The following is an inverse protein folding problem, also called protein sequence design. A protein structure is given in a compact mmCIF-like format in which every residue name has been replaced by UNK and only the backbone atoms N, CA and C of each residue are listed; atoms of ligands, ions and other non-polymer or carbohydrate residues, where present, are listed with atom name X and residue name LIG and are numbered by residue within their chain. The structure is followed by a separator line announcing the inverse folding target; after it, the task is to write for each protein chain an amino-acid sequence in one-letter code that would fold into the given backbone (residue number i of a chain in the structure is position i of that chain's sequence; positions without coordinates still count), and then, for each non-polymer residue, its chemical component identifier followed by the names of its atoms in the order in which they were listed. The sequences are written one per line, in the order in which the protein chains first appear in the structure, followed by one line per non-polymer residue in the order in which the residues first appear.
data_IF_205500500196
#
_entry.id   IF_205500500196
#
_cell.length_a   1.000
_cell.length_b   1.000
_cell.length_c   1.000
_cell.angle_alpha   90.00
_cell.angle_beta   90.00
_cell.angle_gamma   90.00
#
_symmetry.space_group_name_H-M   'P 1'
#
loop_
_entity.id
_entity.type
_entity.pdbx_description
1 polymer ?
#
# COMPACT_ATOMS: atom_id res chain seq x y z
N UNK A 1 26.80 16.91 45.44
CA UNK A 1 27.58 15.70 44.35
C UNK A 1 27.47 16.47 42.86
N UNK A 2 28.34 17.30 42.48
CA UNK A 2 28.49 17.78 41.43
C UNK A 2 28.52 16.98 40.25
N UNK A 3 27.41 17.44 39.33
CA UNK A 3 27.12 16.89 38.35
C UNK A 3 28.33 17.63 36.63
N UNK A 4 29.65 17.33 36.64
CA UNK A 4 30.40 17.58 35.19
C UNK A 4 29.54 16.98 34.23
N UNK A 5 29.24 18.29 33.11
CA UNK A 5 29.37 18.32 31.58
C UNK A 5 30.49 18.22 31.21
N UNK A 6 30.31 16.91 30.07
CA UNK A 6 31.75 17.14 29.17
C UNK A 6 31.05 17.56 27.82
N UNK A 7 32.14 18.59 27.54
CA UNK A 7 31.68 19.33 25.82
C UNK A 7 32.48 18.27 25.57
N UNK A 8 32.47 17.60 24.32
CA UNK A 8 33.37 16.88 23.50
C UNK A 8 33.25 18.33 22.61
N UNK A 9 34.45 18.67 21.88
CA UNK A 9 34.54 19.54 20.81
C UNK A 9 35.35 18.70 19.84
N UNK A 10 34.75 17.97 18.92
CA UNK A 10 35.22 17.57 17.72
C UNK A 10 35.93 18.64 16.58
N UNK A 11 37.15 18.51 16.51
CA UNK A 11 38.13 19.03 15.45
C UNK A 11 38.01 18.42 14.68
N UNK A 12 37.68 18.69 13.18
CA UNK A 12 38.01 17.69 12.13
C UNK A 12 39.45 17.93 11.32
N UNK A 13 40.22 17.37 11.22
CA UNK A 13 41.33 17.84 10.27
C UNK A 13 40.79 18.26 9.13
N UNK A 14 40.71 19.54 8.32
CA UNK A 14 40.86 19.65 6.31
C UNK A 14 42.40 18.72 6.55
N UNK A 15 42.15 18.10 5.56
CA UNK A 15 42.88 17.32 4.55
C UNK A 15 42.56 18.27 2.98
N UNK A 16 43.55 18.82 2.89
CA UNK A 16 43.48 19.76 1.48
C UNK A 16 44.35 18.57 0.13
N UNK A 17 43.35 17.53 -0.10
CA UNK A 17 43.84 17.24 -1.34
C UNK A 17 43.79 18.02 -2.96
N UNK A 18 45.14 18.43 -2.67
CA UNK A 18 44.71 19.10 -4.22
C UNK A 18 45.20 18.08 -5.32
N UNK A 19 43.83 17.54 -6.57
CA UNK A 19 43.59 16.98 -7.23
C UNK A 19 42.92 17.81 -8.45
N UNK A 20 43.38 18.10 -9.68
CA UNK A 20 43.08 18.82 -11.05
C UNK A 20 41.24 18.13 -11.03
N UNK A 21 40.25 19.03 -11.37
CA UNK A 21 39.40 19.04 -12.09
C UNK A 21 38.26 18.45 -11.88
N UNK A 22 37.23 19.26 -10.66
CA UNK A 22 36.54 18.86 -10.24
C UNK A 22 35.45 20.14 -10.74
N UNK A 23 34.31 19.83 -11.31
CA UNK A 23 33.24 20.89 -11.24
C UNK A 23 32.85 21.27 -9.94
N UNK A 24 33.26 22.20 -8.77
CA UNK A 24 32.94 22.77 -7.55
C UNK A 24 31.86 23.87 -8.06
N UNK A 25 30.64 22.95 -7.69
CA UNK A 25 29.53 24.51 -7.75
C UNK A 25 30.28 25.50 -7.04
N UNK A 26 30.27 26.90 -7.82
CA UNK A 26 30.93 28.06 -6.64
C UNK A 26 29.79 28.14 -5.97
N UNK A 27 30.00 28.87 -4.53
CA UNK A 27 29.11 29.35 -3.28
C UNK A 27 27.96 30.14 -4.21
N UNK A 28 28.35 30.94 -4.75
CA UNK A 28 27.12 31.47 -5.56
C UNK A 28 26.07 30.18 -5.80
N UNK A 29 25.84 29.59 -6.88
CA UNK A 29 25.69 28.43 -7.32
C UNK A 29 24.93 27.89 -6.00
N UNK A 30 25.74 27.39 -5.10
CA UNK A 30 25.21 26.94 -3.94
C UNK A 30 23.96 28.13 -3.18
N UNK A 31 24.49 29.20 -3.14
CA UNK A 31 24.03 30.19 -2.75
C UNK A 31 22.24 30.45 -3.35
N UNK A 32 22.19 30.17 -4.53
CA UNK A 32 21.16 30.71 -5.91
C UNK A 32 19.94 29.11 -5.43
N UNK A 33 20.51 28.30 -4.85
CA UNK A 33 19.62 27.44 -4.18
C UNK A 33 18.81 27.31 -3.29
N UNK A 34 19.27 28.66 -2.04
CA UNK A 34 18.60 29.24 -1.14
C UNK A 34 17.64 30.32 -1.54
N UNK A 35 17.79 30.85 -2.57
CA UNK A 35 16.70 31.94 -3.35
C UNK A 35 15.08 31.19 -3.70
N UNK A 36 15.16 29.83 -3.58
CA UNK A 36 14.24 29.22 -4.00
C UNK A 36 13.02 30.47 -2.71
N UNK A 37 12.13 31.20 -3.17
CA UNK A 37 11.15 31.82 -2.08
C UNK A 37 11.13 30.50 -1.42
N UNK A 38 11.52 30.55 -0.31
CA UNK A 38 10.56 29.97 0.84
C UNK A 38 9.24 29.53 0.49
N UNK A 39 8.67 28.11 0.05
CA UNK A 39 7.56 27.67 0.35
C UNK A 39 7.35 27.20 1.67
N UNK A 40 6.14 29.00 2.25
CA UNK A 40 6.03 28.42 3.79
C UNK A 40 5.20 27.37 3.22
N UNK A 41 5.68 26.40 4.54
CA UNK A 41 4.95 25.31 4.62
C UNK A 41 3.78 25.61 6.16
N UNK A 42 2.87 25.46 5.90
CA UNK A 42 1.64 25.61 6.72
C UNK A 42 1.17 24.82 7.26
N UNK A 43 1.27 24.18 8.44
CA UNK A 43 0.67 23.11 9.12
C UNK A 43 -0.94 23.65 9.52
N UNK A 44 -1.77 22.86 8.86
CA UNK A 44 -3.52 23.25 9.07
C UNK A 44 -3.84 22.26 9.79
N UNK A 45 -4.96 21.69 10.43
CA UNK A 45 -6.23 21.20 10.71
C UNK A 45 -6.74 20.63 9.22
N UNK A 46 -6.60 19.58 8.92
CA UNK A 46 -7.16 19.15 7.35
C UNK A 46 -8.50 19.30 7.85
N UNK A 47 -9.66 19.77 6.73
CA UNK A 47 -11.09 19.75 6.66
C UNK A 47 -11.85 18.50 6.58
N UNK A 48 -12.48 18.08 7.70
CA UNK A 48 -13.63 17.21 7.58
C UNK A 48 -14.54 17.16 7.13
N UNK A 49 -14.66 16.43 5.80
CA UNK A 49 -15.72 16.61 4.93
C UNK A 49 -17.13 16.76 5.43
N UNK A 50 -18.03 16.76 4.98
CA UNK A 50 -19.90 17.12 5.55
C UNK A 50 -20.43 15.85 5.25
N UNK A 51 -19.98 15.11 4.66
CA UNK A 51 -20.46 13.36 4.25
C UNK A 51 -19.26 12.87 3.79
N UNK A 52 -18.75 11.37 4.37
CA UNK A 52 -18.40 10.44 4.02
C UNK A 52 -19.02 8.95 3.91
N UNK A 53 -18.83 8.37 2.91
CA UNK A 53 -19.34 6.98 2.53
C UNK A 53 -17.96 6.01 2.51
N UNK A 54 -18.09 4.58 2.80
CA UNK A 54 -17.56 3.68 2.59
C UNK A 54 -17.97 2.19 1.82
N UNK A 55 -17.62 1.92 0.50
CA UNK A 55 -18.40 1.04 -0.07
C UNK A 55 -19.94 1.10 -0.42
N UNK A 56 -20.24 2.68 -0.56
CA UNK A 56 -21.43 2.59 -0.48
C UNK A 56 -22.38 2.71 0.69
N UNK A 57 -21.87 2.44 2.02
CA UNK A 57 -22.27 3.04 3.50
C UNK A 57 -22.08 4.27 3.76
N UNK A 58 -23.27 4.60 4.06
CA UNK A 58 -22.92 6.31 4.89
C UNK A 58 -22.36 6.19 6.09
N UNK A 59 -21.56 7.07 6.15
CA UNK A 59 -20.27 7.32 7.71
C UNK A 59 -21.27 8.33 8.38
N UNK A 60 -22.08 7.85 9.83
CA UNK A 60 -23.11 8.77 10.70
C UNK A 60 -21.92 9.93 11.46
N UNK A 61 -21.88 11.12 10.38
CA UNK A 61 -20.65 11.75 10.81
C UNK A 61 -21.58 12.88 11.73
N UNK A 62 -22.61 12.80 11.87
CA UNK A 62 -23.43 13.21 12.96
C UNK A 62 -22.99 13.12 14.63
N UNK A 63 -22.63 12.17 14.69
CA UNK A 63 -21.98 11.64 15.98
C UNK A 63 -20.45 12.17 16.51
N UNK A 64 -20.43 13.03 17.45
CA UNK A 64 -19.16 13.19 18.43
C UNK A 64 -17.85 12.66 17.34
N UNK A 65 -18.04 11.42 18.06
CA UNK A 65 -16.93 10.40 18.38
C UNK A 65 -16.39 9.45 17.00
N UNK A 66 -17.31 9.85 16.27
CA UNK A 66 -17.09 9.16 14.42
C UNK A 66 -16.94 9.93 13.96
N UNK A 67 -17.02 11.41 14.03
CA UNK A 67 -16.43 12.72 13.73
C UNK A 67 -15.25 12.94 14.56
N UNK A 68 -14.60 12.28 15.21
CA UNK A 68 -13.66 12.43 15.87
C UNK A 68 -12.40 11.42 15.30
N UNK A 69 -12.77 10.29 15.41
CA UNK A 69 -12.28 9.37 14.96
C UNK A 69 -11.76 9.47 13.46
N UNK A 70 -12.84 10.09 12.36
CA UNK A 70 -12.37 10.15 10.72
C UNK A 70 -11.52 11.54 11.43
N UNK A 71 -12.02 12.59 11.94
CA UNK A 71 -10.33 13.70 11.93
C UNK A 71 -9.11 13.28 12.41
N UNK A 72 -8.90 12.25 13.17
CA UNK A 72 -7.70 11.98 13.83
C UNK A 72 -7.15 10.93 12.48
N UNK A 73 -7.78 10.14 11.82
CA UNK A 73 -7.24 9.32 10.93
C UNK A 73 -6.64 10.69 9.55
N UNK A 74 -7.30 11.61 9.44
CA UNK A 74 -7.54 12.28 8.41
C UNK A 74 -6.22 13.32 8.66
N UNK A 75 -6.07 14.06 10.05
CA UNK A 75 -4.82 14.29 10.59
C UNK A 75 -3.75 13.74 10.53
N UNK A 76 -3.66 12.60 10.73
CA UNK A 76 -2.41 11.70 10.69
C UNK A 76 -2.09 11.29 9.30
N UNK A 77 -2.96 10.95 8.62
CA UNK A 77 -2.38 10.37 7.38
C UNK A 77 -1.90 11.74 6.01
N UNK A 78 -2.52 12.81 6.64
CA UNK A 78 -2.20 14.29 6.24
C UNK A 78 -0.48 14.71 6.54
N UNK A 79 -0.31 14.16 7.26
CA UNK A 79 1.11 14.90 7.95
C UNK A 79 1.73 13.52 7.65
N UNK A 80 1.59 12.66 7.20
CA UNK A 80 2.95 11.84 6.07
C UNK A 80 3.47 11.86 4.91
N UNK A 81 3.44 13.37 4.81
CA UNK A 81 3.80 13.94 3.39
C UNK A 81 4.33 13.03 2.50
N UNK A 82 5.02 12.73 2.87
CA UNK A 82 6.31 11.84 1.99
C UNK A 82 5.64 10.37 1.84
N UNK A 83 5.18 9.57 2.62
CA UNK A 83 4.32 8.36 2.24
C UNK A 83 3.46 8.76 1.52
N UNK A 84 2.31 9.39 1.88
CA UNK A 84 1.14 9.56 1.20
C UNK A 84 1.17 10.36 -0.05
N UNK A 85 2.25 10.83 -0.78
CA UNK A 85 2.87 11.47 -1.98
C UNK A 85 3.06 10.50 -2.76
N UNK A 86 4.35 9.18 -1.84
CA UNK A 86 4.44 8.03 -2.90
C UNK A 86 3.29 6.84 -3.03
N UNK A 87 2.21 6.88 -1.52
CA UNK A 87 1.01 6.19 -2.21
C UNK A 87 0.41 6.72 -3.57
N UNK A 88 -0.09 7.84 -3.15
CA UNK A 88 -0.41 8.69 -4.82
C UNK A 88 0.20 8.38 -5.83
N UNK A 89 1.40 8.50 -6.07
CA UNK A 89 2.12 8.19 -7.30
C UNK A 89 1.98 6.55 -7.37
N UNK A 90 1.95 5.71 -6.23
CA UNK A 90 2.16 3.80 -6.73
C UNK A 90 0.55 3.61 -7.04
N UNK A 91 -0.32 4.66 -6.64
CA UNK A 91 -2.15 4.45 -6.78
C UNK A 91 -1.96 4.56 -8.41
N UNK A 92 -1.72 5.36 -9.08
CA UNK A 92 -1.72 5.79 -10.38
C UNK A 92 -0.94 4.72 -11.34
N UNK A 93 -0.30 3.87 -10.35
CA UNK A 93 -0.16 2.65 -11.47
C UNK A 93 -0.62 1.64 -11.25
N UNK A 94 -1.47 1.08 -9.85
CA UNK A 94 -1.85 0.18 -9.16
C UNK A 94 -3.61 -0.12 -9.20
N UNK A 95 -3.76 1.48 -9.01
CA UNK A 95 -5.40 1.40 -8.52
C UNK A 95 -5.98 0.91 -9.90
N UNK A 96 -6.12 1.23 -11.24
CA UNK A 96 -6.69 0.39 -12.23
C UNK A 96 -6.82 -1.11 -12.28
N UNK A 97 -5.52 -1.87 -11.66
CA UNK A 97 -5.81 -2.82 -11.87
C UNK A 97 -6.42 -3.90 -10.52
N UNK A 98 -6.29 -3.32 -9.52
CA UNK A 98 -7.07 -3.71 -8.74
C UNK A 98 -8.56 -3.32 -8.82
N UNK A 99 -9.34 -2.16 -9.07
CA UNK A 99 -10.02 -2.02 -9.13
C UNK A 99 -11.14 -2.51 -10.29
N UNK A 100 -10.25 -3.11 -11.59
CA UNK A 100 -10.97 -4.08 -12.32
C UNK A 100 -11.12 -5.56 -12.16
N UNK A 101 -10.25 -5.69 -11.16
CA UNK A 101 -10.45 -7.44 -10.02
C UNK A 101 -12.15 -7.17 -9.23
N UNK A 102 -11.45 -6.16 -8.30
CA UNK A 102 -12.88 -5.64 -7.50
C UNK A 102 -14.37 -5.61 -8.60
N UNK A 103 -13.99 -5.13 -9.46
CA UNK A 103 -15.58 -4.84 -10.48
C UNK A 103 -15.98 -6.38 -10.72
N UNK A 104 -14.96 -7.34 -11.73
CA UNK A 104 -15.06 -8.62 -11.88
C UNK A 104 -15.21 -9.40 -10.86
N UNK A 105 -14.94 -9.47 -9.73
CA UNK A 105 -15.67 -9.67 -8.32
C UNK A 105 -17.05 -9.13 -7.57
N UNK A 106 -18.03 -8.51 -8.25
CA UNK A 106 -18.82 -7.10 -7.71
C UNK A 106 -18.31 -6.31 -6.31
N UNK A 107 -17.11 -6.38 -5.72
CA UNK A 107 -17.16 -5.20 -4.89
C UNK A 107 -16.68 -4.05 -5.26
N UNK A 108 -17.29 -3.03 -4.05
CA UNK A 108 -17.11 -1.75 -4.58
C UNK A 108 -15.61 -1.17 -4.80
N UNK A 109 -15.70 -0.26 -5.27
CA UNK A 109 -13.89 0.53 -5.85
C UNK A 109 -13.46 0.53 -4.82
N UNK A 110 -14.18 1.24 -3.54
CA UNK A 110 -13.53 1.72 -2.24
C UNK A 110 -12.67 0.61 -1.55
N UNK A 111 -12.90 -0.49 -1.46
CA UNK A 111 -11.96 -1.39 -0.84
C UNK A 111 -10.61 -1.40 -1.89
N UNK A 112 -10.27 -0.92 -2.63
CA UNK A 112 -8.69 0.22 -2.66
C UNK A 112 -7.82 0.91 -1.58
N UNK A 113 -9.05 1.26 -1.35
CA UNK A 113 -8.19 2.14 -0.11
C UNK A 113 -7.99 1.20 1.14
N UNK A 114 -8.66 -0.07 1.21
CA UNK A 114 -8.55 -0.97 2.27
C UNK A 114 -7.35 -1.39 2.05
N UNK A 115 -7.05 -1.90 0.45
CA UNK A 115 -5.58 -2.33 0.10
C UNK A 115 -4.78 -1.20 0.26
N UNK A 116 -4.61 -0.13 0.58
CA UNK A 116 -3.78 1.23 0.69
C UNK A 116 -3.54 1.35 2.26
N UNK A 117 -4.50 0.88 3.25
CA UNK A 117 -4.47 0.90 4.55
C UNK A 117 -3.79 -0.41 5.10
N UNK A 118 -3.50 -1.39 4.39
CA UNK A 118 -2.78 -2.97 4.46
C UNK A 118 -1.28 -2.56 4.41
N UNK A 119 -1.11 -2.21 2.92
CA UNK A 119 0.38 -1.89 2.81
C UNK A 119 0.90 -1.03 1.88
N UNK A 120 -0.14 0.33 1.69
CA UNK A 120 0.65 1.53 1.02
C UNK A 120 1.09 1.20 -0.34
N UNK A 121 0.39 -0.10 -0.54
CA UNK A 121 0.35 -0.30 -1.79
C UNK A 121 2.07 -1.07 -2.35
N UNK A 122 2.79 -1.63 -1.73
CA UNK A 122 4.08 -2.19 -0.96
C UNK A 122 4.22 -3.37 -0.78
N UNK A 123 4.74 -4.14 -1.25
CA UNK A 123 5.18 -5.68 -1.12
C UNK A 123 5.40 -5.59 0.45
N UNK A 124 4.63 -5.68 1.75
CA UNK A 124 4.97 -5.55 2.91
C UNK A 124 5.16 -6.61 3.71
N UNK A 125 6.00 -6.86 4.74
CA UNK A 125 5.56 -8.00 5.66
C UNK A 125 5.79 -7.62 7.15
N UNK A 126 4.84 -7.69 7.61
CA UNK A 126 4.26 -7.34 8.87
C UNK A 126 5.00 -8.41 10.26
N UNK A 127 5.05 -7.59 11.53
CA UNK A 127 5.72 -8.50 12.64
C UNK A 127 5.20 -9.75 13.10
N UNK A 128 3.61 -9.61 12.52
CA UNK A 128 2.67 -11.03 12.87
C UNK A 128 2.85 -11.84 11.85
N UNK A 129 3.51 -11.40 10.20
CA UNK A 129 3.95 -12.55 9.78
C UNK A 129 2.53 -12.26 8.53
N UNK A 130 1.86 -11.15 8.36
CA UNK A 130 1.54 -10.78 7.40
C UNK A 130 2.21 -10.71 6.26
N UNK A 131 1.70 -10.84 4.74
CA UNK A 131 2.45 -10.55 3.98
C UNK A 131 1.46 -9.93 2.47
N UNK A 132 2.41 -9.23 1.27
CA UNK A 132 1.57 -9.02 0.75
C UNK A 132 1.05 -7.66 0.76
N UNK A 133 0.38 -7.33 -0.57
CA UNK A 133 -0.12 -5.92 -0.56
C UNK A 133 -2.02 -6.17 -0.08
N UNK A 134 -2.37 -6.92 0.28
CA UNK A 134 -3.69 -7.36 1.46
C UNK A 134 -3.29 -7.73 2.50
N UNK A 135 -1.77 -7.62 3.47
CA UNK A 135 -1.51 -8.15 4.18
C UNK A 135 -2.18 -9.61 4.80
N UNK A 136 -2.30 -11.02 4.38
CA UNK A 136 -2.73 -11.77 4.04
C UNK A 136 -1.75 -12.56 5.32
N UNK A 137 -2.10 -13.62 6.37
CA UNK A 137 -1.32 -13.91 7.06
C UNK A 137 -1.68 -15.83 6.92
N UNK A 138 -0.42 -16.47 6.58
CA UNK A 138 -0.44 -17.63 5.94
C UNK A 138 -1.40 -18.49 5.83
N UNK A 139 -1.96 -18.96 6.73
CA UNK A 139 -3.56 -19.55 6.82
C UNK A 139 -4.43 -19.09 6.63
N UNK A 140 -4.55 -18.04 6.49
CA UNK A 140 -5.93 -17.34 6.21
C UNK A 140 -5.92 -17.30 4.71
N UNK A 141 -4.55 -17.06 3.83
CA UNK A 141 -4.31 -16.79 2.53
C UNK A 141 -4.56 -18.52 1.69
N UNK A 142 -4.07 -19.75 2.39
CA UNK A 142 -4.62 -20.64 2.02
C UNK A 142 -5.90 -20.96 2.40
N UNK A 143 -6.60 -20.61 3.31
CA UNK A 143 -8.14 -21.17 3.24
C UNK A 143 -8.56 -19.96 1.62
N UNK A 144 -8.27 -19.11 1.03
CA UNK A 144 -8.96 -18.19 0.28
C UNK A 144 -8.15 -18.73 -1.00
N UNK A 145 -7.72 -19.91 -0.79
CA UNK A 145 -6.92 -20.53 -2.02
C UNK A 145 -5.97 -19.81 -2.70
N UNK A 146 -4.93 -19.09 -2.24
CA UNK A 146 -3.56 -18.72 -2.30
C UNK A 146 -2.58 -19.56 -2.08
N UNK A 147 -1.47 -19.90 -3.23
CA UNK A 147 -0.32 -21.15 -3.05
C UNK A 147 1.01 -20.14 -2.34
N UNK A 148 1.53 -20.90 -1.27
CA UNK A 148 2.56 -20.56 -0.52
C UNK A 148 3.28 -21.56 0.05
N UNK A 149 4.22 -21.48 -0.83
CA UNK A 149 5.43 -22.66 -0.48
C UNK A 149 6.99 -21.43 -0.55
N UNK A 150 8.14 -22.58 -0.51
CA UNK A 150 9.51 -21.99 -1.02
C UNK A 150 9.56 -21.01 -2.26
N UNK A 151 8.93 -21.49 -3.21
CA UNK A 151 9.53 -21.05 -4.12
C UNK A 151 8.25 -19.72 -4.88
N UNK A 152 7.12 -20.11 -4.44
CA UNK A 152 5.57 -19.08 -4.21
C UNK A 152 5.45 -18.78 -3.40
N UNK A 153 4.72 -17.08 -3.45
CA UNK A 153 4.18 -16.80 -2.30
C UNK A 153 2.51 -16.25 -2.88
N UNK A 154 1.57 -16.48 -3.29
CA UNK A 154 1.08 -15.52 -4.08
C UNK A 154 0.03 -14.52 -3.38
N UNK A 155 0.90 -14.32 -2.37
CA UNK A 155 -0.04 -13.13 -1.34
C UNK A 155 0.81 -11.44 -2.21
N UNK A 156 1.71 -12.06 -2.71
CA UNK A 156 2.57 -10.89 -3.68
C UNK A 156 2.03 -10.98 -5.31
N UNK A 157 0.94 -11.58 -5.49
CA UNK A 157 0.44 -11.47 -6.77
C UNK A 157 -0.99 -10.58 -6.66
N UNK A 158 -0.71 -9.85 -6.79
CA UNK A 158 -1.86 -8.24 -7.09
C UNK A 158 -3.30 -9.19 -7.20
N UNK A 159 -3.80 -9.63 -9.00
CA UNK A 159 -4.59 -10.33 -9.42
C UNK A 159 -5.08 -11.41 -8.21
N UNK A 160 -4.33 -11.88 -8.22
CA UNK A 160 -4.81 -13.44 -7.12
C UNK A 160 -4.90 -12.90 -5.36
N UNK A 161 -4.28 -12.30 -5.02
CA UNK A 161 -4.31 -11.39 -3.50
C UNK A 161 -5.26 -10.49 -3.50
N UNK A 162 -5.84 -9.92 -4.69
CA UNK A 162 -7.04 -8.95 -4.56
C UNK A 162 -8.13 -10.03 -4.44
N UNK A 163 -8.16 -11.07 -5.80
CA UNK A 163 -9.42 -12.04 -5.88
C UNK A 163 -9.44 -13.07 -4.21
N UNK A 164 -8.44 -13.29 -3.85
CA UNK A 164 -8.70 -13.74 -2.14
C UNK A 164 -9.77 -12.83 -1.24
N UNK A 165 -9.58 -11.55 -1.48
CA UNK A 165 -9.28 -10.78 -0.38
C UNK A 165 -11.37 -10.42 -0.99
N UNK A 166 -11.39 -9.97 -2.08
CA UNK A 166 -12.60 -10.19 -2.68
C UNK A 166 -13.56 -11.49 -1.62
N UNK A 167 -13.01 -12.38 -1.95
CA UNK A 167 -13.45 -13.81 -1.71
C UNK A 167 -14.07 -13.54 0.03
N UNK A 168 -13.03 -13.41 0.65
CA UNK A 168 -13.02 -13.07 2.71
C UNK A 168 -13.70 -11.88 2.82
N UNK A 169 -14.07 -11.06 2.13
CA UNK A 169 -15.04 -10.01 2.13
C UNK A 169 -16.48 -9.95 2.06
N UNK A 170 -16.89 -11.41 0.91
CA UNK A 170 -18.36 -11.60 0.64
C UNK A 170 -18.36 -12.31 1.57
N UNK A 171 -17.72 -13.27 2.18
CA UNK A 171 -17.86 -14.20 3.13
C UNK A 171 -18.52 -13.71 4.65
N UNK A 172 -17.77 -12.79 4.63
CA UNK A 172 -17.78 -11.70 5.75
C UNK A 172 -18.90 -10.70 5.18
N UNK A 173 -19.58 -10.21 4.34
CA UNK A 173 -20.69 -9.72 4.14
C UNK A 173 -22.20 -10.17 4.34
N UNK A 174 -21.79 -11.49 3.38
CA UNK A 174 -22.50 -12.65 3.86
C UNK A 174 -23.20 -12.78 5.86
N UNK A 175 -21.97 -12.69 6.01
CA UNK A 175 -22.23 -13.26 7.44
C UNK A 175 -22.92 -11.99 8.41
N UNK A 176 -22.09 -10.70 8.20
CA UNK A 176 -22.64 -9.22 8.77
C UNK A 176 -23.70 -8.63 8.28
N UNK A 177 -24.10 -8.09 7.33
CA UNK A 177 -24.91 -7.39 6.05
C UNK A 177 -24.44 -5.91 6.09
N UNK A 178 -23.35 -5.76 6.70
CA UNK A 178 -22.78 -4.24 6.30
C UNK A 178 -21.10 -4.48 6.00
N UNK A 179 -20.51 -3.87 5.14
CA UNK A 179 -19.58 -3.67 4.25
C UNK A 179 -18.27 -3.11 5.46
N UNK A 180 -19.14 -2.09 6.33
CA UNK A 180 -18.22 -1.77 7.57
C UNK A 180 -17.75 -2.49 8.61
N UNK A 181 -18.33 -3.41 8.63
CA UNK A 181 -18.06 -4.65 9.67
C UNK A 181 -17.25 -6.10 8.84
N UNK A 182 -17.54 -6.09 7.66
CA UNK A 182 -16.57 -7.07 6.91
C UNK A 182 -15.03 -6.31 6.60
N UNK A 183 -15.26 -5.32 6.32
CA UNK A 183 -13.70 -4.71 6.57
C UNK A 183 -13.48 -4.55 8.09
N UNK A 184 -14.08 -4.38 9.28
CA UNK A 184 -13.60 -4.73 10.35
C UNK A 184 -12.79 -6.27 10.60
N UNK A 185 -13.69 -6.81 9.96
CA UNK A 185 -13.44 -8.44 10.30
C UNK A 185 -11.82 -8.65 9.57
N UNK A 186 -11.74 -8.01 8.74
CA UNK A 186 -10.78 -8.17 7.91
C UNK A 186 -9.57 -7.83 8.63
N UNK A 187 -9.37 -6.81 9.49
CA UNK A 187 -8.40 -6.65 10.31
C UNK A 187 -8.22 -7.53 11.54
N UNK A 188 -9.65 -8.06 11.90
CA UNK A 188 -9.44 -8.49 13.33
C UNK A 188 -9.53 -9.72 13.40
N UNK A 189 -10.04 -10.28 12.23
CA UNK A 189 -10.94 -11.77 11.76
C UNK A 189 -11.99 -11.66 12.31
N UNK A 190 -12.96 -12.82 11.55
CA UNK A 190 -14.12 -13.06 11.75
C UNK A 190 -14.77 -13.29 13.36
N UNK A 191 -14.45 -13.97 13.58
CA UNK A 191 -14.32 -14.72 15.23
C UNK A 191 -13.99 -14.05 16.32
N UNK A 192 -13.65 -12.90 16.26
CA UNK A 192 -13.46 -11.76 16.96
C UNK A 192 -14.32 -10.79 17.21
N UNK A 193 -15.05 -10.65 15.60
CA UNK A 193 -16.03 -10.17 15.22
C UNK A 193 -17.53 -10.54 15.59
N UNK A 194 -17.97 -11.85 15.83
CA UNK A 194 -18.65 -12.85 16.50
C UNK A 194 -18.50 -12.43 18.01
N UNK A 195 -17.16 -12.45 18.47
CA UNK A 195 -17.53 -12.57 20.08
C UNK A 195 -17.77 -10.92 20.48
N UNK A 196 -17.68 -10.17 19.51
CA UNK A 196 -18.08 -8.71 20.17
C UNK A 196 -19.18 -8.27 19.60
N UNK A 197 -19.79 -8.98 18.64
CA UNK A 197 -21.69 -9.09 18.32
C UNK A 197 -22.48 -9.99 19.54
N UNK A 198 -21.65 -10.68 20.08
CA UNK A 198 -22.15 -11.61 21.03
C UNK A 198 -21.94 -10.91 22.74
N UNK A 199 -21.05 -10.60 23.04
CA UNK A 199 -21.02 -9.64 24.32
C UNK A 199 -21.73 -8.28 23.88
N UNK A 200 -21.32 -7.87 22.86
CA UNK A 200 -22.19 -6.22 23.06
C UNK A 200 -23.28 -6.28 22.41
N UNK A 201 -24.46 -7.09 21.82
CA UNK A 201 -25.14 -7.35 21.16
C UNK A 201 -25.58 -6.05 19.90
N UNK A 202 -24.16 -5.66 19.48
CA UNK A 202 -24.63 -4.32 18.30
C UNK A 202 -23.92 -5.28 17.20
N UNK A 203 -24.44 -4.39 15.86
CA UNK A 203 -24.30 -4.76 14.40
C UNK A 203 -23.79 -3.79 13.66
N UNK A 204 -23.30 -2.74 14.39
CA UNK A 204 -22.51 -1.76 13.64
C UNK A 204 -21.29 -1.68 14.22
N UNK A 205 -20.77 -1.33 13.03
CA UNK A 205 -19.39 -1.03 13.67
C UNK A 205 -18.80 0.68 14.01
N UNK A 206 -19.38 1.49 13.85
CA UNK A 206 -20.06 2.86 14.53
C UNK A 206 -19.83 2.50 16.01
N UNK A 207 -21.40 1.79 16.70
CA UNK A 207 -21.24 1.72 18.07
C UNK A 207 -20.65 0.82 18.90
N UNK A 208 -19.79 0.35 17.78
CA UNK A 208 -19.12 -1.63 18.13
C UNK A 208 -17.92 -1.36 19.23
N UNK A 209 -17.62 -1.38 20.29
CA UNK A 209 -16.40 -1.28 21.84
C UNK A 209 -15.32 -2.16 20.33
N UNK A 210 -14.17 -2.01 19.82
CA UNK A 210 -13.28 -2.60 19.25
C UNK A 210 -11.71 -2.13 20.04
N UNK A 211 -11.22 -3.40 19.51
CA UNK A 211 -9.47 -2.76 19.98
C UNK A 211 -8.84 -1.53 18.99
N UNK A 212 -8.20 -0.86 19.58
CA UNK A 212 -7.92 0.25 19.26
C UNK A 212 -7.33 0.46 17.75
N UNK A 213 -6.96 -0.40 17.62
CA UNK A 213 -6.58 -0.76 15.45
C UNK A 213 -7.61 -0.79 14.80
N UNK A 214 -8.62 -1.63 15.04
CA UNK A 214 -9.81 -2.46 14.48
C UNK A 214 -10.67 -1.15 14.38
N UNK A 215 -10.72 -0.24 15.61
CA UNK A 215 -11.72 0.92 15.55
C UNK A 215 -10.80 2.08 14.94
N UNK A 216 -9.69 1.89 14.57
CA UNK A 216 -9.30 3.05 13.19
C UNK A 216 -9.53 2.39 11.91
N UNK A 217 -9.23 1.38 12.02
CA UNK A 217 -9.18 0.69 10.27
C UNK A 217 -10.06 1.10 9.53
N UNK A 218 -11.16 1.04 9.83
CA UNK A 218 -12.40 1.63 8.26
C UNK A 218 -12.23 2.98 7.62
N UNK A 219 -12.04 3.37 9.32
CA UNK A 219 -11.67 5.25 9.47
C UNK A 219 -10.31 5.63 8.84
N UNK A 220 -9.36 4.90 8.75
CA UNK A 220 -8.34 4.61 7.96
C UNK A 220 -7.97 5.25 6.50
N UNK A 221 -9.20 3.90 6.00
CA UNK A 221 -9.64 3.53 4.80
C UNK A 221 -10.45 4.75 3.75
N UNK A 222 -11.21 5.00 4.76
CA UNK A 222 -12.34 6.34 4.56
C UNK A 222 -11.42 7.92 4.27
N UNK A 223 -10.17 7.64 5.35
CA UNK A 223 -9.25 8.65 5.03
C UNK A 223 -8.27 8.78 3.72
N UNK A 224 -8.01 7.89 3.91
CA UNK A 224 -7.38 7.64 2.41
C UNK A 224 -8.04 7.86 1.33
N UNK A 225 -9.20 7.43 1.28
CA UNK A 225 -10.15 7.75 0.39
C UNK A 225 -10.79 8.96 0.15
N UNK A 226 -10.89 9.68 0.91
CA UNK A 226 -11.09 11.59 1.31
C UNK A 226 -10.24 12.18 1.07
N UNK A 227 -8.75 11.73 0.87
CA UNK A 227 -7.75 12.94 1.17
C UNK A 227 -7.43 12.21 -0.92
N UNK A 228 -7.22 10.92 -1.29
CA UNK A 228 -6.93 10.74 -2.43
C UNK A 228 -7.73 11.43 -3.70
N UNK A 229 -8.78 11.46 -3.58
CA UNK A 229 -10.38 11.65 -4.12
C UNK A 229 -9.91 13.41 -4.18
N UNK A 230 -9.32 14.07 -3.40
CA UNK A 230 -9.06 15.46 -3.26
C UNK A 230 -8.28 16.39 -2.74
N UNK A 231 -7.02 15.71 -3.26
CA UNK A 231 -5.15 15.92 -2.85
C UNK A 231 -5.56 17.26 -2.11
N UNK A 232 -5.97 18.29 -3.62
CA UNK A 232 -5.92 19.79 -2.64
C UNK A 232 -6.08 20.40 -1.88
N UNK A 233 -7.68 19.89 -1.35
CA UNK A 233 -8.64 20.35 -0.28
C UNK A 233 -7.50 20.23 0.99
N UNK A 234 -6.51 18.56 1.19
CA UNK A 234 -5.33 18.65 1.89
C UNK A 234 -3.64 18.98 2.02
N UNK A 235 -3.92 20.17 1.08
CA UNK A 235 -2.44 20.39 0.57
C UNK A 235 -2.12 19.37 -0.17
N UNK A 236 -2.25 18.59 -1.15
CA UNK A 236 -1.16 18.50 -1.77
C UNK A 236 -1.60 18.41 -2.75
N UNK A 237 -0.39 19.09 -3.67
CA UNK A 237 0.04 19.48 -5.23
C UNK A 237 0.21 18.91 -6.48
N UNK A 238 -0.25 17.60 -6.75
CA UNK A 238 -0.02 16.80 -7.57
C UNK A 238 0.05 16.67 -8.74
N UNK A 239 1.07 16.99 -9.64
CA UNK A 239 0.60 17.42 -11.54
C UNK A 239 0.50 15.81 -11.76
N UNK A 240 0.05 15.62 -13.13
CA UNK A 240 -0.26 14.56 -13.98
C UNK A 240 1.09 14.09 -13.97
N UNK A 241 2.29 14.56 -14.13
CA UNK A 241 3.74 13.90 -14.46
C UNK A 241 4.48 13.21 -13.02
N UNK A 242 3.71 13.75 -12.02
CA UNK A 242 4.04 13.17 -10.85
C UNK A 242 4.05 11.89 -10.17
N UNK A 243 2.84 11.18 -11.09
CA UNK A 243 1.93 10.21 -11.16
C UNK A 243 2.63 9.17 -11.41
N UNK A 244 2.72 7.92 -11.03
CA UNK A 244 3.86 6.56 -11.78
C UNK A 244 2.56 6.21 -12.87
N UNK A 245 2.58 6.43 -14.19
CA UNK A 245 1.97 5.66 -14.76
C UNK A 245 1.80 3.58 -14.33
N UNK A 246 1.03 3.04 -15.67
CA UNK A 246 0.35 1.90 -15.87
C UNK A 246 1.95 1.35 -16.39
N UNK A 247 2.54 0.16 -16.68
CA UNK A 247 3.94 -0.15 -16.92
C UNK A 247 3.15 -1.22 -17.96
N UNK A 248 3.19 -1.17 -18.65
CA UNK A 248 2.83 -2.04 -20.10
C UNK A 248 3.50 -3.31 -20.40
N UNK A 249 2.50 -4.82 -19.83
CA UNK A 249 3.27 -5.99 -19.64
C UNK A 249 2.66 -6.66 -20.71
N UNK A 250 3.47 -7.88 -20.67
CA UNK A 250 3.05 -8.67 -21.89
C UNK A 250 2.50 -10.31 -20.55
N UNK A 251 1.43 -10.83 -20.77
CA UNK A 251 1.24 -12.20 -20.45
C UNK A 251 1.72 -13.36 -20.90
N UNK A 252 2.53 -14.20 -19.90
CA UNK A 252 3.39 -15.02 -20.61
C UNK A 252 2.68 -16.67 -19.92
N UNK A 253 2.32 -17.57 -20.26
CA UNK A 253 1.84 -18.45 -19.28
C UNK A 253 2.42 -19.64 -19.17
N UNK A 254 3.24 -20.17 -18.30
CA UNK A 254 3.97 -20.62 -17.93
C UNK A 254 3.28 -22.55 -16.85
N UNK A 255 3.18 -23.51 -17.52
CA UNK A 255 3.50 -24.59 -17.26
C UNK A 255 4.45 -25.95 -17.21
N UNK A 256 5.75 -25.82 -17.16
CA UNK A 256 6.81 -26.45 -16.95
C UNK A 256 7.78 -25.82 -16.13
N UNK A 257 8.68 -26.81 -15.61
CA UNK A 257 9.65 -26.06 -14.74
C UNK A 257 10.53 -25.33 -15.48
N UNK A 258 10.74 -24.24 -14.71
CA UNK A 258 11.83 -22.99 -15.02
C UNK A 258 13.07 -22.99 -14.28
N UNK A 259 14.43 -23.87 -14.84
CA UNK A 259 15.50 -24.02 -13.94
C UNK A 259 16.30 -22.85 -13.40
N UNK A 260 15.98 -21.55 -14.15
CA UNK A 260 16.77 -20.43 -13.93
C UNK A 260 15.68 -19.35 -14.65
N UNK A 261 15.67 -18.44 -13.50
CA UNK A 261 14.49 -17.35 -13.71
C UNK A 261 15.41 -15.99 -14.77
N UNK A 262 17.12 -16.43 -14.65
CA UNK A 262 17.27 -14.94 -15.88
C UNK A 262 17.27 -15.77 -17.16
N UNK A 263 17.69 -17.09 -17.21
CA UNK A 263 17.30 -17.71 -18.70
C UNK A 263 15.97 -17.06 -19.24
N UNK A 264 15.15 -17.18 -18.64
CA UNK A 264 13.58 -17.44 -18.83
C UNK A 264 13.77 -15.45 -19.31
N UNK A 265 13.96 -14.59 -18.15
CA UNK A 265 14.07 -13.33 -18.41
C UNK A 265 14.89 -12.90 -19.92
N UNK A 266 16.07 -13.82 -20.41
CA UNK A 266 16.96 -13.27 -21.99
C UNK A 266 15.62 -13.56 -22.82
N UNK A 267 15.25 -14.96 -22.72
CA UNK A 267 14.38 -15.62 -23.67
C UNK A 267 13.33 -14.20 -24.22
N UNK A 268 13.06 -13.63 -22.66
CA UNK A 268 11.90 -12.47 -23.12
C UNK A 268 12.16 -11.09 -23.66
N UNK A 269 13.87 -11.15 -23.84
CA UNK A 269 13.95 -9.66 -23.95
C UNK A 269 14.14 -8.82 -22.77
N UNK A 270 14.02 -9.45 -21.85
CA UNK A 270 14.08 -8.86 -20.30
C UNK A 270 15.47 -8.90 -19.00
N UNK A 271 15.47 -8.97 -18.14
CA UNK A 271 16.35 -9.61 -17.05
C UNK A 271 15.96 -9.67 -15.80
N UNK A 272 16.40 -10.28 -15.08
CA UNK A 272 16.03 -11.07 -14.12
C UNK A 272 15.24 -9.94 -12.97
N UNK A 273 15.78 -9.11 -12.47
CA UNK A 273 15.34 -7.67 -11.99
C UNK A 273 13.77 -7.32 -12.16
N UNK A 274 13.48 -7.45 -13.55
CA UNK A 274 12.40 -7.00 -14.23
C UNK A 274 11.24 -7.83 -13.92
N UNK A 275 11.81 -9.53 -13.95
CA UNK A 275 11.41 -10.49 -13.58
C UNK A 275 10.09 -10.89 -12.69
N UNK A 276 11.69 -10.46 -11.47
CA UNK A 276 10.96 -10.36 -9.72
C UNK A 276 10.08 -9.22 -9.55
N UNK A 277 10.44 -8.11 -9.88
CA UNK A 277 9.47 -6.86 -10.02
C UNK A 277 8.12 -6.73 -9.89
N UNK A 278 7.95 -7.89 -11.08
CA UNK A 278 6.73 -7.83 -11.85
C UNK A 278 5.94 -8.70 -11.45
N UNK A 279 6.95 -10.09 -10.89
CA UNK A 279 6.06 -11.29 -10.37
C UNK A 279 6.81 -11.84 -9.17
N UNK A 280 6.40 -10.48 -7.89
CA UNK A 280 6.66 -10.30 -6.60
C UNK A 280 6.99 -11.59 -5.70
N UNK A 281 5.63 -12.96 -6.08
CA UNK A 281 5.10 -13.69 -5.84
C UNK A 281 6.19 -15.09 -6.43
N UNK A 282 6.97 -14.31 -6.76
CA UNK A 282 8.45 -15.50 -7.11
C UNK A 282 9.41 -15.20 -5.76
N UNK A 283 9.43 -16.21 -5.50
CA UNK A 283 10.29 -16.55 -4.56
C UNK A 283 11.51 -17.17 -4.31
N UNK A 284 11.67 -17.93 -5.17
CA UNK A 284 13.05 -18.89 -5.84
C UNK A 284 13.89 -18.52 -6.93
N UNK A 285 15.09 -18.65 -7.25
CA UNK A 285 15.17 -18.26 -8.39
C UNK A 285 15.07 -19.51 -9.93
N UNK A 286 14.49 -20.36 -9.48
CA UNK A 286 13.82 -21.75 -10.15
C UNK A 286 12.22 -22.07 -9.88
N UNK A 287 11.77 -22.79 -10.66
CA UNK A 287 10.57 -23.28 -10.50
C UNK A 287 10.31 -24.71 -10.83
N UNK A 288 9.99 -25.28 -9.55
CA UNK A 288 9.71 -26.91 -10.14
C UNK A 288 8.60 -27.24 -10.16
N UNK A 289 7.99 -27.34 -11.60
CA UNK A 289 6.17 -27.73 -12.00
C UNK A 289 5.90 -28.78 -12.38
N UNK A 290 5.96 -29.82 -11.75
CA UNK A 290 6.14 -31.08 -11.94
C UNK A 290 4.47 -31.62 -12.37
N UNK A 291 3.57 -30.48 -11.86
CA UNK A 291 2.51 -30.60 -11.99
C UNK A 291 1.42 -30.12 -13.21
N UNK A 292 2.35 -29.28 -13.56
CA UNK A 292 2.26 -28.91 -14.85
C UNK A 292 1.06 -27.75 -14.87
N UNK A 293 0.95 -26.94 -13.46
CA UNK A 293 0.02 -25.93 -13.13
C UNK A 293 0.30 -24.94 -14.19
N UNK A 294 -0.92 -23.53 -14.46
CA UNK A 294 -0.33 -22.73 -15.06
C UNK A 294 0.07 -21.87 -14.93
N UNK A 295 0.90 -21.22 -14.45
CA UNK A 295 1.11 -20.03 -14.14
C UNK A 295 1.19 -18.42 -15.03
N UNK A 296 0.72 -17.53 -14.21
CA UNK A 296 1.07 -16.27 -15.50
C UNK A 296 2.30 -15.49 -14.92
N UNK A 297 3.14 -15.28 -15.74
CA UNK A 297 3.93 -14.42 -15.70
C UNK A 297 3.94 -13.15 -16.71
N UNK A 298 4.22 -11.99 -15.69
CA UNK A 298 4.27 -10.71 -16.52
C UNK A 298 5.90 -10.36 -16.70
N UNK A 299 5.82 -9.90 -17.85
CA UNK A 299 7.19 -9.41 -18.47
C UNK A 299 6.83 -8.31 -19.36
N UNK A 300 8.07 -7.17 -18.99
CA UNK A 300 7.58 -5.58 -19.65
C UNK A 300 7.64 -5.72 -21.17
N UNK A 301 6.68 -4.71 -21.95
CA UNK A 301 6.93 -4.52 -22.97
C UNK A 301 8.32 -4.52 -23.42
N UNK A 302 8.63 -4.40 -25.10
CA UNK A 302 10.09 -4.04 -25.40
C UNK A 302 10.81 -2.83 -24.96
N UNK A 303 9.85 -1.86 -24.51
CA UNK A 303 10.31 -0.23 -24.51
C UNK A 303 9.46 -0.10 -23.57
N UNK A 304 9.15 -0.87 -22.60
CA UNK A 304 8.42 -0.46 -21.05
C UNK A 304 9.21 0.17 -20.14
N UNK A 305 10.44 -0.32 -20.24
CA UNK A 305 11.53 0.58 -18.94
C UNK A 305 12.26 1.62 -19.32
N UNK A 306 12.19 1.97 -21.15
CA UNK A 306 12.47 3.27 -20.94
C UNK A 306 11.62 4.47 -20.98
N UNK A 307 12.12 5.44 -20.30
CA UNK A 307 11.03 6.46 -19.61
C UNK A 307 10.50 7.41 -21.35
N UNK A 308 9.06 7.49 -20.95
CA UNK A 308 8.02 7.82 -22.10
C UNK A 308 7.90 9.56 -21.04
#
# INVERSE_FOLDING_TARGET
MRRLFFTICFCLPLIVCCGNGTDTLSSAQIFSLEEREGVEQRIVMPPLPQKASFAGEEVPLQYFDVRESLLRELTTITHWHGSLMYIMQLAGRYRGMVEKVLEEEGLHPDFFYLCVAESSLQPATSPAGAKGYWQFLASTAKEFGLEINSQVDERFNWEKSTRAACKYLKKAYEKYGTWTLAAASYNIGMANIDDRIGYQNIRNYYDMQLPLETARYVFRAIAFKTIMSNPRAYGFYLKKSDIFKPIELKEVFVDYSIANWSDFAAKHNTNFKMIKMFNEWIRSNHLDNKYKKRYKVLVPAEDARSMQ
#
